data_IF_801418846988
#
_entry.id   IF_801418846988
#
_cell.length_a   1.000
_cell.length_b   1.000
_cell.length_c   1.000
_cell.angle_alpha   90.00
_cell.angle_beta   90.00
_cell.angle_gamma   90.00
#
_symmetry.space_group_name_H-M   'P 1'
#
loop_
_entity.id
_entity.type
_entity.pdbx_description
1 polymer ?
#
# COMPACT_ATOMS: atom_id res chain seq x y z
N UNK A 1 -40.57 -0.65 20.51
CA UNK A 1 -39.59 0.19 19.57
C UNK A 1 -40.72 1.17 18.78
N UNK A 2 -40.33 2.81 19.49
CA UNK A 2 -41.60 3.51 18.13
C UNK A 2 -40.84 4.30 17.74
N UNK A 3 -41.24 4.64 16.46
CA UNK A 3 -40.60 5.45 15.12
C UNK A 3 -41.73 6.29 15.14
N UNK A 4 -41.10 7.74 14.91
CA UNK A 4 -41.93 9.18 15.55
C UNK A 4 -41.57 9.69 13.81
N UNK A 5 -42.55 10.44 13.08
CA UNK A 5 -42.09 11.48 12.09
C UNK A 5 -42.20 12.90 12.38
N UNK A 6 -41.71 13.37 11.18
CA UNK A 6 -41.36 14.89 11.13
C UNK A 6 -42.61 15.86 12.29
N UNK A 7 -44.26 15.14 11.52
CA UNK A 7 -45.06 15.48 12.13
C UNK A 7 -45.70 15.04 13.42
N UNK A 8 -44.44 14.29 14.19
CA UNK A 8 -44.70 13.64 15.56
C UNK A 8 -46.18 12.55 15.31
N UNK A 9 -46.13 12.23 13.97
CA UNK A 9 -46.97 10.94 13.87
C UNK A 9 -46.04 9.71 14.90
N UNK A 10 -46.59 9.06 15.63
CA UNK A 10 -45.86 7.78 16.33
C UNK A 10 -46.63 6.73 15.76
N UNK A 11 -45.35 5.32 15.46
CA UNK A 11 -46.29 3.93 15.42
C UNK A 11 -44.73 3.05 16.04
N UNK A 12 -45.57 2.40 17.44
CA UNK A 12 -45.39 1.54 18.32
C UNK A 12 -45.44 0.00 17.99
N UNK A 13 -44.41 -0.61 18.31
CA UNK A 13 -44.45 -2.38 18.01
C UNK A 13 -43.67 -2.96 19.31
N UNK A 14 -44.17 -3.93 19.73
CA UNK A 14 -43.80 -4.66 20.70
C UNK A 14 -43.50 -5.70 20.24
N UNK A 15 -42.14 -6.07 20.73
CA UNK A 15 -41.52 -7.55 20.65
C UNK A 15 -41.34 -8.36 21.52
N UNK A 16 -41.52 -10.03 21.77
CA UNK A 16 -41.69 -10.53 22.86
C UNK A 16 -39.99 -10.97 22.83
N UNK A 17 -38.97 -10.93 23.24
CA UNK A 17 -37.98 -11.50 23.23
C UNK A 17 -37.72 -12.84 24.00
N UNK A 18 -38.08 -14.37 23.34
CA UNK A 18 -37.95 -15.19 24.15
C UNK A 18 -36.47 -15.95 24.08
N UNK A 19 -36.15 -15.64 25.46
CA UNK A 19 -34.39 -16.43 25.66
C UNK A 19 -34.77 -17.57 25.87
N UNK A 20 -33.93 -18.39 25.12
CA UNK A 20 -33.70 -19.67 25.12
C UNK A 20 -33.13 -20.03 26.77
N UNK A 21 -33.72 -21.18 27.39
CA UNK A 21 -33.28 -21.51 28.14
C UNK A 21 -31.71 -21.98 28.61
N UNK A 22 -31.40 -22.37 27.64
CA UNK A 22 -29.98 -22.83 27.36
C UNK A 22 -28.85 -21.40 26.76
N UNK A 23 -28.29 -20.77 27.77
CA UNK A 23 -27.83 -19.93 27.37
C UNK A 23 -26.05 -20.93 27.18
N UNK A 24 -25.94 -20.57 25.76
CA UNK A 24 -25.18 -21.18 25.54
C UNK A 24 -23.64 -19.84 26.25
N UNK A 25 -23.04 -19.78 27.33
CA UNK A 25 -22.26 -18.76 27.53
C UNK A 25 -21.16 -18.43 26.22
N UNK A 26 -21.27 -17.08 25.69
CA UNK A 26 -21.02 -16.86 24.59
C UNK A 26 -19.47 -17.54 24.66
N UNK A 27 -18.73 -18.14 23.86
CA UNK A 27 -17.16 -19.31 23.76
C UNK A 27 -16.76 -17.62 24.17
N UNK A 28 -15.82 -17.91 25.36
CA UNK A 28 -15.01 -16.38 25.61
C UNK A 28 -13.54 -17.30 24.67
N UNK A 29 -13.94 -16.86 23.21
CA UNK A 29 -12.06 -16.51 22.87
C UNK A 29 -11.06 -16.68 23.59
N UNK A 30 -9.78 -16.74 24.11
CA UNK A 30 -9.01 -16.72 24.02
C UNK A 30 -8.03 -15.60 23.69
N UNK A 31 -8.29 -14.32 24.03
CA UNK A 31 -7.37 -13.12 23.87
C UNK A 31 -6.22 -13.20 24.00
N UNK A 32 -5.39 -12.33 24.02
CA UNK A 32 -3.47 -11.88 24.27
C UNK A 32 -4.04 -10.81 25.04
N UNK A 33 -4.83 -9.41 24.06
CA UNK A 33 -4.32 -8.15 24.59
C UNK A 33 -6.51 -7.59 24.57
N UNK A 34 -6.31 -6.67 25.58
CA UNK A 34 -7.80 -6.07 25.60
C UNK A 34 -7.69 -4.70 25.25
N UNK A 35 -8.00 -4.28 24.36
CA UNK A 35 -7.96 -2.83 23.99
C UNK A 35 -9.29 -1.98 24.44
N UNK A 36 -9.45 -0.72 24.90
CA UNK A 36 -10.97 -0.49 25.17
C UNK A 36 -10.66 0.55 24.44
N UNK A 37 -12.25 0.80 23.91
CA UNK A 37 -12.40 1.82 23.35
C UNK A 37 -12.06 3.14 24.26
N UNK A 38 -12.08 4.10 23.24
CA UNK A 38 -11.48 5.57 23.40
C UNK A 38 -10.28 5.94 24.45
N UNK A 39 -9.43 4.66 24.48
CA UNK A 39 -8.20 4.98 25.31
C UNK A 39 -7.07 3.98 24.37
N UNK A 40 -5.51 5.26 24.37
CA UNK A 40 -5.03 4.75 24.01
C UNK A 40 -3.82 3.34 24.35
N UNK A 41 -3.61 2.88 23.96
CA UNK A 41 -3.26 1.51 24.42
C UNK A 41 -1.77 0.42 23.20
N UNK A 42 -0.93 0.04 23.78
CA UNK A 42 0.01 -0.83 22.88
C UNK A 42 0.14 -2.49 23.11
N UNK A 43 0.10 -2.93 22.42
CA UNK A 43 0.44 -4.58 22.38
C UNK A 43 2.03 -4.72 22.37
N UNK A 44 3.13 -5.05 22.71
CA UNK A 44 4.21 -5.00 22.57
C UNK A 44 5.10 -6.29 22.50
N UNK A 45 5.86 -7.16 21.64
CA UNK A 45 6.35 -7.95 21.29
C UNK A 45 7.89 -7.93 21.31
N UNK A 46 8.54 -8.96 21.39
CA UNK A 46 9.79 -9.11 20.92
C UNK A 46 10.28 -8.63 19.07
N UNK A 47 9.18 -9.19 18.56
CA UNK A 47 8.92 -9.07 16.86
C UNK A 47 7.94 -8.04 16.27
N UNK A 48 6.91 -7.55 16.88
CA UNK A 48 5.44 -6.76 16.63
C UNK A 48 5.46 -5.55 18.04
N UNK A 49 4.85 -4.85 17.35
CA UNK A 49 4.45 -3.65 18.37
C UNK A 49 2.87 -2.81 17.50
N UNK A 50 2.56 -2.77 18.33
CA UNK A 50 1.23 -2.28 17.40
C UNK A 50 0.57 -1.21 18.56
N UNK A 51 0.57 -0.18 18.13
CA UNK A 51 -0.43 1.11 18.63
C UNK A 51 -1.27 1.63 18.21
N UNK A 52 -2.39 1.50 19.29
CA UNK A 52 -3.52 1.79 18.80
C UNK A 52 -4.24 3.23 19.37
N UNK A 53 -4.25 4.31 18.99
CA UNK A 53 -4.71 5.53 19.47
C UNK A 53 -5.85 5.44 19.82
N UNK A 54 -6.23 6.34 21.04
CA UNK A 54 -7.38 6.95 21.39
C UNK A 54 -9.15 6.48 20.71
N UNK A 55 -8.89 6.79 19.36
CA UNK A 55 -9.96 7.00 18.56
C UNK A 55 -10.11 5.80 17.47
N UNK A 56 -9.31 4.82 17.99
CA UNK A 56 -9.07 3.50 16.80
C UNK A 56 -10.02 2.93 16.78
N UNK A 57 -11.04 2.42 17.79
CA UNK A 57 -11.70 1.54 17.66
C UNK A 57 -13.22 2.09 18.51
N UNK A 58 -14.36 1.82 17.80
CA UNK A 58 -16.00 1.67 17.72
C UNK A 58 -16.03 1.19 19.56
N UNK A 59 -15.55 -0.10 20.16
CA UNK A 59 -16.11 -0.70 20.88
C UNK A 59 -14.42 -1.71 21.76
N UNK A 60 -14.57 -1.70 22.96
CA UNK A 60 -13.68 -2.95 23.34
C UNK A 60 -13.53 -3.87 22.62
N UNK A 61 -12.10 -4.07 22.75
CA UNK A 61 -11.52 -5.61 21.64
C UNK A 61 -10.71 -6.31 22.31
N UNK A 62 -11.23 -7.29 22.41
CA UNK A 62 -10.81 -8.29 22.77
C UNK A 62 -10.00 -8.80 21.62
N UNK A 63 -8.15 -8.52 21.66
CA UNK A 63 -7.53 -8.79 20.59
C UNK A 63 -6.70 -9.93 20.53
N UNK A 64 -7.55 -10.63 19.43
CA UNK A 64 -6.76 -12.17 19.19
C UNK A 64 -5.39 -11.83 18.28
N UNK A 65 -4.58 -12.22 18.54
CA UNK A 65 -2.75 -12.10 17.81
C UNK A 65 -2.44 -13.36 17.18
N UNK A 66 -2.21 -13.70 16.78
CA UNK A 66 -1.51 -15.31 16.57
C UNK A 66 -0.29 -14.64 15.02
N UNK A 67 0.80 -15.60 15.44
CA UNK A 67 2.06 -15.83 14.43
C UNK A 67 2.02 -17.28 13.86
N UNK A 68 2.20 -17.28 12.37
CA UNK A 68 2.53 -18.42 11.67
C UNK A 68 4.12 -18.33 11.18
N UNK A 69 5.07 -19.37 11.15
CA UNK A 69 6.26 -19.34 9.71
C UNK A 69 5.58 -19.40 8.61
N UNK A 70 6.28 -18.08 7.79
CA UNK A 70 6.07 -18.45 6.02
C UNK A 70 7.76 -18.32 5.52
N UNK A 71 7.76 -18.86 4.53
CA UNK A 71 9.23 -18.93 4.20
C UNK A 71 8.89 -18.94 2.13
N UNK A 72 9.84 -17.76 1.76
CA UNK A 72 10.14 -17.52 0.42
C UNK A 72 11.43 -16.48 0.23
N UNK A 73 11.85 -16.43 -0.48
CA UNK A 73 12.70 -15.50 -0.98
C UNK A 73 13.29 -14.23 -0.60
N UNK A 74 11.50 -13.93 -0.87
CA UNK A 74 11.15 -12.07 -0.48
C UNK A 74 10.47 -12.01 0.81
N UNK A 75 10.32 -13.75 1.28
CA UNK A 75 10.04 -12.90 3.00
C UNK A 75 10.84 -12.94 3.76
N UNK A 76 10.22 -11.84 4.79
CA UNK A 76 11.19 -11.62 6.04
C UNK A 76 10.93 -11.17 7.23
N UNK A 77 9.57 -11.51 7.57
CA UNK A 77 9.14 -11.89 8.86
C UNK A 77 7.93 -12.96 9.23
N UNK A 78 7.73 -13.74 10.18
CA UNK A 78 6.64 -14.68 10.14
C UNK A 78 5.56 -13.85 9.63
N UNK A 79 4.46 -14.33 9.38
CA UNK A 79 2.40 -13.64 8.99
C UNK A 79 2.57 -13.72 10.05
N UNK A 80 1.95 -12.67 10.60
CA UNK A 80 1.03 -11.91 12.02
C UNK A 80 0.03 -11.66 11.72
N UNK A 81 -1.17 -12.75 12.31
CA UNK A 81 -2.60 -12.23 12.35
C UNK A 81 -2.89 -11.76 13.02
N UNK A 82 -3.63 -10.44 13.06
CA UNK A 82 -4.31 -8.91 14.10
C UNK A 82 -5.52 -8.89 13.89
N UNK A 83 -6.11 -10.08 14.48
CA UNK A 83 -7.66 -10.06 14.49
C UNK A 83 -8.37 -10.30 12.85
N UNK A 84 -9.57 -10.49 13.12
CA UNK A 84 -9.75 -10.13 11.50
C UNK A 84 -10.38 -8.93 11.35
N UNK A 85 -10.74 -8.98 9.90
CA UNK A 85 -11.10 -7.56 9.03
C UNK A 85 -12.22 -7.12 9.10
N UNK A 86 -13.57 -7.68 10.28
CA UNK A 86 -14.61 -7.31 10.60
C UNK A 86 -14.36 -6.36 11.21
N UNK A 87 -13.59 -5.83 11.90
CA UNK A 87 -13.37 -5.03 12.95
C UNK A 87 -12.67 -3.05 12.49
N UNK A 88 -13.83 -2.67 12.60
CA UNK A 88 -13.87 -1.37 11.53
C UNK A 88 -12.75 -0.45 12.52
N UNK A 89 -11.42 -0.13 12.10
CA UNK A 89 -10.71 1.10 12.63
C UNK A 89 -10.99 2.45 12.13
N UNK A 90 -11.49 3.08 12.79
CA UNK A 90 -12.46 4.64 13.02
C UNK A 90 -10.95 5.49 12.70
N UNK A 91 -9.81 5.09 13.06
CA UNK A 91 -8.49 5.44 12.94
C UNK A 91 -7.31 4.85 12.45
N UNK A 92 -6.54 4.89 12.19
CA UNK A 92 -5.17 4.16 11.03
C UNK A 92 -4.52 3.56 12.74
N UNK A 93 -4.03 2.66 12.95
CA UNK A 93 -3.17 2.12 14.25
C UNK A 93 -1.88 1.90 13.16
N UNK A 94 -0.79 2.19 14.43
CA UNK A 94 0.78 2.31 14.08
C UNK A 94 1.05 0.75 14.37
N UNK A 95 1.85 0.06 12.99
CA UNK A 95 2.13 -1.14 13.18
C UNK A 95 3.73 -1.24 13.22
N UNK A 96 4.26 -1.97 14.03
CA UNK A 96 6.03 -2.41 13.80
C UNK A 96 6.37 -3.77 13.54
N UNK A 97 7.17 -4.59 12.89
CA UNK A 97 7.60 -5.41 12.46
C UNK A 97 9.00 -5.13 12.73
N UNK A 98 9.16 -6.00 12.97
CA UNK A 98 11.24 -6.46 13.17
C UNK A 98 11.64 -7.17 12.04
N UNK A 99 12.07 -7.28 11.07
CA UNK A 99 12.56 -8.26 9.84
C UNK A 99 13.68 -8.91 10.56
N UNK A 100 13.51 -10.29 9.90
CA UNK A 100 14.52 -11.37 9.98
C UNK A 100 16.11 -10.50 9.52
N UNK A 101 16.97 -10.87 10.10
CA UNK A 101 18.45 -10.70 9.54
C UNK A 101 18.51 -10.88 7.93
N UNK A 102 18.91 -9.60 7.43
CA UNK A 102 19.53 -9.14 5.70
C UNK A 102 20.19 -8.40 5.66
N UNK A 103 20.38 -8.33 4.02
CA UNK A 103 21.90 -7.40 3.88
C UNK A 103 21.65 -6.44 3.58
N UNK A 104 22.03 -5.38 3.77
CA UNK A 104 21.78 -3.92 3.51
C UNK A 104 21.03 -3.34 2.28
N UNK A 105 21.93 -4.61 1.44
CA UNK A 105 21.24 -4.41 -0.30
C UNK A 105 19.87 -4.29 -0.34
N UNK A 106 19.31 -4.82 0.00
CA UNK A 106 17.94 -5.32 0.12
C UNK A 106 17.04 -4.23 1.80
N UNK A 107 17.78 -3.50 2.17
CA UNK A 107 17.00 -2.77 3.40
C UNK A 107 15.43 -1.66 3.21
N UNK A 108 16.16 -1.27 2.23
CA UNK A 108 15.19 -0.20 1.48
C UNK A 108 14.14 -0.66 0.55
N UNK A 109 14.68 -2.13 -0.27
CA UNK A 109 13.16 -3.03 -0.59
C UNK A 109 12.38 -3.54 0.04
N UNK A 110 12.40 -3.63 1.75
CA UNK A 110 11.36 -3.98 2.77
C UNK A 110 10.11 -3.27 3.04
N UNK A 111 9.00 -3.86 2.57
CA UNK A 111 7.57 -3.21 3.16
C UNK A 111 7.05 -4.22 3.65
N UNK A 112 5.84 -3.86 4.70
CA UNK A 112 4.74 -4.24 5.57
C UNK A 112 3.90 -4.54 4.39
N UNK A 113 3.56 -5.69 4.12
CA UNK A 113 2.35 -6.25 3.05
C UNK A 113 1.29 -6.67 4.30
N UNK A 114 -0.02 -6.58 3.15
CA UNK A 114 -1.31 -7.37 3.68
C UNK A 114 -1.61 -8.37 2.65
N UNK A 115 -1.89 -9.86 3.56
CA UNK A 115 -2.22 -10.79 3.08
C UNK A 115 -2.97 -11.00 2.77
N UNK A 116 -4.29 -10.63 1.64
CA UNK A 116 -5.49 -10.97 1.55
C UNK A 116 -5.93 -12.61 1.60
N UNK A 117 -7.55 -12.88 1.43
CA UNK A 117 -7.51 -14.56 1.58
C UNK A 117 -7.43 -15.18 0.06
N UNK A 118 -6.89 -14.80 -1.04
CA UNK A 118 -6.49 -14.83 -1.89
C UNK A 118 -4.87 -15.38 -2.01
N UNK A 119 -3.97 -15.23 -0.80
CA UNK A 119 -2.83 -14.82 -0.73
C UNK A 119 -1.77 -13.58 -1.49
N UNK A 120 -2.89 -12.73 -2.28
CA UNK A 120 -1.92 -11.13 -2.89
C UNK A 120 -2.02 -10.46 -1.46
N UNK A 121 -0.63 -9.83 -2.34
CA UNK A 121 -0.13 -8.76 -1.41
C UNK A 121 -0.82 -7.22 -1.51
N UNK A 122 -1.15 -6.24 -0.51
CA UNK A 122 -1.45 -5.41 -0.33
C UNK A 122 -0.45 -4.50 0.67
N UNK A 123 0.52 -4.10 -0.08
CA UNK A 123 1.71 -3.14 0.38
C UNK A 123 1.30 -2.16 1.15
N UNK A 124 1.99 -1.74 2.35
CA UNK A 124 1.70 -0.37 3.28
C UNK A 124 2.40 0.36 2.96
N UNK A 125 2.54 1.86 2.86
CA UNK A 125 3.69 2.47 3.21
C UNK A 125 4.27 2.26 4.50
N UNK A 126 5.63 1.99 3.68
CA UNK A 126 6.63 1.60 5.02
C UNK A 126 7.69 2.50 5.13
N UNK A 127 8.51 2.52 6.66
CA UNK A 127 9.30 3.90 6.77
C UNK A 127 10.08 2.89 8.02
N UNK A 128 11.76 3.16 8.15
CA UNK A 128 12.33 2.66 9.27
C UNK A 128 12.41 3.49 10.24
N UNK A 129 12.24 3.06 11.43
CA UNK A 129 12.47 3.19 13.03
C UNK A 129 13.68 2.53 13.30
N UNK A 130 14.85 2.98 13.35
CA UNK A 130 15.71 2.09 13.79
C UNK A 130 15.77 0.59 13.62
N UNK A 131 15.69 -0.66 14.20
CA UNK A 131 16.16 -1.74 13.16
C UNK A 131 14.34 -2.35 13.45
N UNK A 132 13.17 -1.35 13.43
CA UNK A 132 12.05 -1.74 13.25
C UNK A 132 11.23 -1.05 11.57
N UNK A 133 10.50 -1.95 11.34
CA UNK A 133 10.03 -1.46 9.76
C UNK A 133 8.07 -1.08 10.42
N UNK A 134 8.46 0.18 10.03
CA UNK A 134 6.47 1.17 10.63
C UNK A 134 5.98 1.22 9.27
N UNK A 135 4.63 1.01 9.52
CA UNK A 135 3.42 1.29 8.57
C UNK A 135 2.20 2.02 9.63
N UNK A 136 1.40 2.60 8.78
CA UNK A 136 0.10 2.95 9.26
C UNK A 136 -0.66 1.87 8.49
N UNK A 137 -1.78 1.10 9.32
CA UNK A 137 -2.62 -0.08 9.08
C UNK A 137 -4.33 0.51 9.31
N UNK A 138 -5.16 0.71 8.27
CA UNK A 138 -6.19 1.43 8.89
C UNK A 138 -7.22 -0.36 8.55
N UNK A 139 -6.82 -1.32 8.57
CA UNK A 139 -7.44 -2.35 8.86
C UNK A 139 -6.68 -3.61 9.52
N UNK A 140 -6.96 -4.22 10.55
CA UNK A 140 -7.29 -5.53 10.80
C UNK A 140 -6.91 -6.77 9.81
N UNK A 141 -5.79 -7.81 10.00
CA UNK A 141 -5.51 -8.88 9.44
C UNK A 141 -4.41 -9.36 9.32
N UNK A 142 -3.88 -10.13 8.52
CA UNK A 142 -2.29 -10.95 8.35
C UNK A 142 -1.54 -10.37 7.35
N UNK A 143 -0.22 -9.82 8.42
CA UNK A 143 0.41 -8.61 7.69
C UNK A 143 1.94 -9.50 7.65
N UNK A 144 2.88 -9.42 6.74
CA UNK A 144 4.15 -9.12 7.37
C UNK A 144 5.32 -8.91 6.29
N UNK A 145 6.43 -8.61 6.62
CA UNK A 145 7.60 -8.15 6.06
C UNK A 145 7.70 -8.43 4.17
N UNK A 146 7.80 -8.16 3.28
CA UNK A 146 8.25 -8.62 2.05
C UNK A 146 8.95 -7.75 1.34
N UNK A 147 9.61 -8.60 0.93
CA UNK A 147 10.87 -7.62 -0.16
C UNK A 147 10.43 -7.26 -1.80
N UNK A 148 10.23 -5.76 -1.80
CA UNK A 148 10.03 -5.56 -3.42
C UNK A 148 11.28 -5.33 -4.11
N UNK A 149 11.45 -6.59 -5.31
CA UNK A 149 12.85 -6.54 -6.48
C UNK A 149 12.35 -6.29 -7.55
N UNK A 150 11.16 -6.02 -7.91
CA UNK A 150 10.79 -5.75 -9.31
C UNK A 150 10.80 -4.52 -9.79
N UNK A 151 11.33 -4.38 -10.79
CA UNK A 151 11.51 -2.99 -11.17
C UNK A 151 9.91 -2.41 -12.32
N UNK A 152 9.56 -1.62 -12.04
CA UNK A 152 8.49 -0.63 -13.05
C UNK A 152 8.67 -1.21 -14.60
N UNK A 153 7.51 -1.17 -15.02
CA UNK A 153 7.51 -1.77 -16.61
C UNK A 153 7.62 -0.82 -17.55
N UNK A 154 8.09 -0.25 -18.55
CA UNK A 154 8.00 0.80 -19.35
C UNK A 154 7.67 0.23 -21.22
N UNK A 155 6.38 0.70 -21.36
CA UNK A 155 5.96 0.09 -22.64
C UNK A 155 5.47 1.00 -23.30
N UNK A 156 6.09 1.26 -24.75
CA UNK A 156 5.78 2.47 -25.74
C UNK A 156 4.71 2.32 -26.12
N UNK A 157 3.55 2.65 -26.03
CA UNK A 157 2.28 2.99 -26.54
C UNK A 157 2.20 3.39 -27.81
N UNK A 158 2.63 5.13 -28.18
CA UNK A 158 2.90 5.29 -29.56
C UNK A 158 3.63 6.39 -29.43
N UNK A 159 4.24 6.92 -30.56
CA UNK A 159 5.45 7.75 -30.91
C UNK A 159 4.97 8.29 -32.10
N UNK A 160 4.34 9.58 -31.96
CA UNK A 160 3.78 10.72 -33.12
C UNK A 160 4.95 11.99 -33.39
N UNK A 161 4.76 12.15 -34.77
CA UNK A 161 6.08 13.44 -35.03
C UNK A 161 5.74 14.08 -36.19
N UNK A 162 5.47 15.31 -35.71
CA UNK A 162 4.51 16.73 -36.71
C UNK A 162 5.41 17.77 -36.46
N UNK A 163 6.28 17.88 -38.21
CA UNK A 163 7.53 18.70 -38.27
C UNK A 163 8.60 18.54 -37.09
N UNK A 164 8.93 19.37 -36.28
CA UNK A 164 10.22 19.03 -35.73
C UNK A 164 9.30 18.72 -33.84
N UNK A 165 8.17 18.51 -33.78
CA UNK A 165 7.97 18.10 -32.72
C UNK A 165 7.37 16.81 -32.84
N UNK A 166 7.81 15.77 -32.01
CA UNK A 166 7.59 14.79 -31.18
C UNK A 166 7.00 14.37 -29.71
N UNK A 167 6.17 13.49 -29.24
CA UNK A 167 5.50 12.84 -28.78
C UNK A 167 5.63 11.72 -28.73
N UNK A 168 5.88 11.05 -27.20
CA UNK A 168 6.02 9.90 -27.03
C UNK A 168 4.99 9.88 -25.97
N UNK A 169 3.96 8.30 -25.85
CA UNK A 169 3.39 7.91 -24.70
C UNK A 169 3.77 6.72 -24.26
N UNK A 170 3.95 6.20 -22.54
CA UNK A 170 4.21 5.15 -22.43
C UNK A 170 3.36 4.32 -22.01
N UNK A 171 3.02 3.59 -21.15
CA UNK A 171 2.29 2.86 -20.21
C UNK A 171 3.04 2.12 -19.43
N UNK A 172 2.99 3.14 -18.35
CA UNK A 172 4.21 2.60 -16.71
C UNK A 172 2.91 1.42 -15.97
N UNK A 173 3.46 0.58 -15.58
CA UNK A 173 3.07 -0.70 -14.55
C UNK A 173 4.27 -0.83 -13.31
N UNK A 174 3.86 -1.00 -12.42
CA UNK A 174 4.57 -1.55 -10.96
C UNK A 174 3.59 -2.24 -10.46
N UNK A 175 4.24 -3.12 -9.78
CA UNK A 175 3.83 -4.63 -8.75
C UNK A 175 3.04 -3.66 -7.30
N UNK A 176 3.89 -2.58 -6.90
CA UNK A 176 3.83 -2.14 -5.53
C UNK A 176 3.48 -0.53 -5.87
N UNK A 177 2.59 -0.53 -5.19
CA UNK A 177 1.69 1.09 -5.11
C UNK A 177 1.88 1.53 -3.84
N UNK A 178 2.20 1.68 -3.23
CA UNK A 178 2.66 2.56 -1.60
C UNK A 178 2.03 3.96 -1.88
N UNK A 179 2.17 4.45 -0.81
CA UNK A 179 1.16 6.28 -1.23
C UNK A 179 2.62 6.95 -1.43
N UNK A 180 3.81 6.50 -2.05
CA UNK A 180 4.94 7.17 -1.86
C UNK A 180 4.94 7.88 -3.84
N UNK A 181 4.03 6.84 -4.73
CA UNK A 181 4.22 7.12 -6.20
C UNK A 181 5.55 6.77 -7.21
N UNK A 182 5.14 7.01 -8.41
CA UNK A 182 6.51 6.57 -9.21
C UNK A 182 7.19 7.95 -9.43
N UNK A 183 8.43 7.82 -9.55
CA UNK A 183 9.53 8.60 -9.83
C UNK A 183 9.97 8.41 -11.07
N UNK A 184 9.87 9.61 -11.99
CA UNK A 184 10.74 9.75 -13.28
C UNK A 184 11.21 10.64 -14.07
N UNK A 185 12.46 10.58 -15.16
CA UNK A 185 12.77 11.49 -15.66
C UNK A 185 12.97 11.10 -17.13
N UNK A 186 13.07 11.89 -17.54
CA UNK A 186 12.81 12.43 -19.24
C UNK A 186 14.13 12.62 -19.74
N UNK A 187 14.85 12.55 -20.82
CA UNK A 187 16.19 12.90 -21.65
C UNK A 187 16.05 12.84 -22.87
N UNK A 188 16.57 14.45 -23.56
CA UNK A 188 17.19 14.36 -25.05
C UNK A 188 18.29 14.49 -24.61
N UNK A 189 19.47 13.74 -25.23
CA UNK A 189 20.95 13.56 -25.57
C UNK A 189 21.40 14.25 -23.71
N UNK A 190 20.68 13.43 -23.07
CA UNK A 190 21.24 13.93 -21.33
C UNK A 190 20.37 15.39 -20.62
N UNK A 191 19.67 16.30 -21.68
CA UNK A 191 19.16 16.82 -21.24
C UNK A 191 17.74 17.04 -20.97
N UNK A 192 17.15 17.63 -19.80
CA UNK A 192 15.98 17.31 -19.36
C UNK A 192 14.97 17.60 -20.49
N UNK A 193 13.70 16.75 -20.35
CA UNK A 193 12.28 17.34 -21.08
C UNK A 193 10.87 16.69 -20.26
N UNK A 194 10.35 18.37 -20.63
CA UNK A 194 9.22 17.56 -19.71
C UNK A 194 8.08 16.30 -20.43
N UNK A 195 7.97 15.77 -18.83
CA UNK A 195 7.16 14.80 -18.60
C UNK A 195 5.84 14.87 -18.22
N UNK A 196 4.64 14.44 -18.68
CA UNK A 196 3.28 14.55 -17.48
C UNK A 196 3.06 13.06 -17.29
N UNK A 197 2.87 12.14 -16.09
CA UNK A 197 2.44 10.98 -15.97
C UNK A 197 0.86 11.44 -15.27
N UNK A 198 -0.02 10.70 -15.86
CA UNK A 198 -1.34 10.36 -15.73
C UNK A 198 -1.81 9.07 -15.25
N UNK A 199 -1.61 9.23 -13.68
CA UNK A 199 -1.69 8.46 -12.84
C UNK A 199 -3.20 7.85 -13.08
N UNK A 200 -4.33 7.93 -13.48
CA UNK A 200 -5.52 7.12 -13.56
C UNK A 200 -5.02 6.31 -14.88
N UNK A 201 -4.52 6.61 -15.49
CA UNK A 201 -4.17 5.65 -16.77
C UNK A 201 -3.16 5.00 -17.17
N UNK A 202 -2.18 5.30 -16.51
CA UNK A 202 -1.00 4.66 -16.01
C UNK A 202 0.02 4.98 -17.18
N UNK A 203 -0.13 6.28 -17.42
CA UNK A 203 0.40 7.02 -19.02
C UNK A 203 1.85 7.78 -18.68
N UNK A 204 2.54 7.62 -18.80
CA UNK A 204 3.96 8.80 -18.85
C UNK A 204 3.91 9.65 -20.46
N UNK A 205 3.56 10.85 -20.71
CA UNK A 205 3.88 11.59 -21.86
C UNK A 205 4.77 12.56 -21.95
N UNK A 206 5.65 12.43 -22.91
CA UNK A 206 6.70 13.17 -23.22
C UNK A 206 6.67 13.91 -24.50
N UNK A 207 6.61 15.29 -24.04
CA UNK A 207 6.85 15.90 -25.45
C UNK A 207 8.45 16.66 -25.76
N UNK A 208 8.44 16.96 -26.89
CA UNK A 208 10.10 17.20 -27.37
C UNK A 208 9.46 18.54 -28.52
N UNK A 209 9.70 19.71 -28.41
CA UNK A 209 9.94 20.70 -29.55
C UNK A 209 10.95 21.66 -29.83
N UNK A 210 11.88 21.36 -30.58
CA UNK A 210 12.54 21.91 -31.33
C UNK A 210 12.72 22.87 -31.81
N UNK A 211 13.12 24.44 -32.08
CA UNK A 211 12.87 25.11 -33.31
C UNK A 211 13.93 24.25 -34.54
N UNK A 212 14.68 23.81 -34.48
CA UNK A 212 15.64 23.21 -35.39
C UNK A 212 16.31 22.05 -34.82
N UNK A 213 16.36 20.66 -35.41
CA UNK A 213 17.33 19.79 -35.32
C UNK A 213 18.62 19.75 -35.84
N UNK A 214 19.38 20.02 -34.54
CA UNK A 214 21.10 20.79 -35.61
C UNK A 214 21.97 18.98 -35.89
N UNK A 215 21.08 17.43 -35.24
CA UNK A 215 21.92 16.91 -35.12
C UNK A 215 21.13 15.79 -36.22
N UNK A 216 21.72 14.49 -37.08
CA UNK A 216 21.36 13.19 -37.50
C UNK A 216 20.74 12.25 -36.74
N UNK A 217 21.01 12.60 -35.61
CA UNK A 217 20.75 11.42 -34.49
C UNK A 217 20.59 11.96 -32.87
N UNK A 218 19.68 11.78 -32.42
CA UNK A 218 18.98 12.42 -30.74
C UNK A 218 19.08 10.40 -30.29
N UNK A 219 19.28 10.97 -28.99
CA UNK A 219 19.34 9.47 -27.81
C UNK A 219 17.96 10.06 -26.78
N UNK A 220 16.41 9.96 -27.23
CA UNK A 220 15.71 9.85 -25.68
C UNK A 220 15.92 8.86 -24.85
N UNK A 221 15.70 9.10 -23.60
CA UNK A 221 15.52 8.26 -22.49
C UNK A 221 14.32 9.03 -21.49
N UNK A 222 13.68 7.48 -20.89
CA UNK A 222 12.74 7.69 -19.54
C UNK A 222 13.11 6.80 -18.66
N UNK A 223 13.70 7.22 -17.41
CA UNK A 223 14.16 6.45 -16.49
C UNK A 223 12.83 6.51 -15.70
N UNK A 224 12.36 5.33 -15.03
CA UNK A 224 11.39 5.15 -14.34
C UNK A 224 11.89 4.58 -12.39
N UNK A 225 11.18 5.08 -11.55
CA UNK A 225 11.85 4.36 -10.29
C UNK A 225 10.66 4.22 -9.16
N UNK A 226 10.98 3.25 -8.75
CA UNK A 226 9.64 3.09 -8.17
C UNK A 226 9.69 3.46 -5.99
N UNK A 227 8.94 3.13 -5.41
CA UNK A 227 8.91 3.93 -4.01
C UNK A 227 9.83 3.24 -3.25
N UNK A 228 10.68 1.85 -3.64
CA UNK A 228 11.68 1.59 -2.91
C UNK A 228 12.70 1.69 -3.81
N UNK A 229 12.80 2.07 -5.14
CA UNK A 229 14.55 2.17 -5.70
C UNK A 229 14.59 1.16 -6.79
N UNK A 230 13.63 0.19 -6.93
CA UNK A 230 13.43 0.07 -8.61
C UNK A 230 13.66 0.46 -9.84
N UNK A 231 14.27 0.50 -10.71
CA UNK A 231 14.17 1.28 -11.90
C UNK A 231 14.64 0.52 -13.14
N UNK A 232 13.58 1.19 -14.12
CA UNK A 232 13.87 0.79 -15.37
C UNK A 232 14.00 1.80 -16.35
N UNK A 233 15.00 1.61 -17.33
CA UNK A 233 15.39 2.94 -18.53
C UNK A 233 15.00 2.47 -19.98
N UNK A 234 13.90 3.37 -20.65
CA UNK A 234 14.00 3.23 -21.67
C UNK A 234 14.75 4.24 -22.76
N UNK A 235 15.36 3.40 -24.03
CA UNK A 235 16.68 4.11 -24.83
C UNK A 235 15.46 4.23 -26.13
N UNK A 236 15.62 4.82 -26.62
CA UNK A 236 15.37 5.53 -28.12
C UNK A 236 16.18 6.60 -29.19
N UNK A 237 16.48 5.47 -30.15
CA UNK A 237 16.98 6.62 -30.85
C UNK A 237 16.15 7.11 -32.20
N UNK A 238 16.23 8.71 -32.30
CA UNK A 238 15.40 9.39 -32.72
C UNK A 238 16.80 9.79 -34.50
N UNK A 239 16.27 9.57 -35.36
CA UNK A 239 16.96 10.06 -36.58
C UNK A 239 16.24 10.55 -37.56
N UNK A 240 16.88 12.12 -37.91
CA UNK A 240 16.66 12.83 -38.48
C UNK A 240 17.63 12.76 -40.18
N UNK A 241 16.50 13.19 -40.86
CA UNK A 241 17.05 12.97 -42.49
C UNK A 241 17.30 14.65 -42.89
#
# INVERSE_FOLDING_TARGET
LIASDFAGNETSTIFYLRRSPTVNAPRVLPFQHHFKAGQADSLVTAYLKMNVPQKSLSEDLYFQFGSEPVSGDQVFSAQYRLDEDRIALLMPVDLQIRPFPHPDSIKQKLLIARVNEEGKYQYCASTWDGTWLKSQISRFGKYQVIADIEAPTIKLISHTASGSSHQFTFEIKDNVMPAGGLRYNATLDNEWILAEYDLKRDRITCRISASEWDKTTYTFKLLVEDAVGNSTTYDYRLNFK
#
